data_IF_356352757606
#
_entry.id   IF_356352757606
#
_cell.length_a   1.000
_cell.length_b   1.000
_cell.length_c   1.000
_cell.angle_alpha   90.00
_cell.angle_beta   90.00
_cell.angle_gamma   90.00
#
_symmetry.space_group_name_H-M   'P 1'
#
loop_
_entity.id
_entity.type
_entity.pdbx_description
1 polymer ?
#
# COMPACT_ATOMS: atom_id res chain seq x y z
N UNK A 1 17.91 54.87 -34.37
CA UNK A 1 18.27 53.69 -33.49
C UNK A 1 17.65 54.17 -31.91
N UNK A 2 16.61 53.79 -32.09
CA UNK A 2 15.52 53.38 -31.11
C UNK A 2 15.11 51.95 -30.86
N UNK A 3 15.35 51.05 -32.02
CA UNK A 3 14.24 49.92 -31.88
C UNK A 3 14.89 48.87 -31.31
N UNK A 4 16.30 48.84 -31.21
CA UNK A 4 17.29 47.77 -30.39
C UNK A 4 17.12 47.69 -28.94
N UNK A 5 17.54 48.89 -28.38
CA UNK A 5 17.11 49.15 -26.75
C UNK A 5 16.05 48.54 -26.33
N UNK A 6 14.47 48.68 -26.47
CA UNK A 6 13.79 48.42 -26.43
C UNK A 6 12.90 46.96 -26.78
N UNK A 7 13.80 46.83 -27.51
CA UNK A 7 13.09 44.98 -27.77
C UNK A 7 13.84 44.37 -26.79
N UNK A 8 15.40 44.53 -26.47
CA UNK A 8 16.07 44.01 -25.51
C UNK A 8 15.15 44.03 -24.14
N UNK A 9 15.09 44.43 -23.87
CA UNK A 9 14.11 44.69 -22.18
C UNK A 9 12.77 44.11 -22.15
N UNK A 10 12.02 43.96 -23.36
CA UNK A 10 11.37 43.20 -23.84
C UNK A 10 10.98 41.77 -23.88
N UNK A 11 12.07 41.55 -24.32
CA UNK A 11 12.18 39.84 -24.53
C UNK A 11 12.82 39.49 -23.35
N UNK A 12 13.84 40.30 -22.30
CA UNK A 12 14.41 39.78 -21.12
C UNK A 12 12.86 39.43 -20.08
N UNK A 13 12.30 40.70 -20.38
CA UNK A 13 11.24 40.77 -19.21
C UNK A 13 10.51 39.49 -19.59
N UNK A 14 10.19 38.85 -20.79
CA UNK A 14 8.73 37.95 -21.31
C UNK A 14 9.46 36.75 -20.98
N UNK A 15 11.31 36.56 -21.04
CA UNK A 15 11.84 35.66 -20.71
C UNK A 15 11.75 35.25 -19.36
N UNK A 16 12.18 36.03 -18.46
CA UNK A 16 11.70 36.15 -16.70
C UNK A 16 10.58 35.66 -16.36
N UNK A 17 9.34 36.38 -16.89
CA UNK A 17 7.92 35.67 -16.99
C UNK A 17 7.83 34.64 -16.92
N UNK A 18 8.36 33.39 -18.31
CA UNK A 18 8.30 32.58 -18.50
C UNK A 18 8.97 31.70 -18.02
N UNK A 19 10.18 32.13 -17.27
CA UNK A 19 11.07 31.44 -16.27
C UNK A 19 10.50 30.79 -15.37
N UNK A 20 10.10 32.20 -14.76
CA UNK A 20 9.23 32.16 -12.80
C UNK A 20 8.22 30.91 -13.33
N UNK A 21 7.23 31.27 -14.62
CA UNK A 21 6.17 30.30 -14.83
C UNK A 21 6.18 28.66 -14.51
N UNK A 22 7.57 28.59 -15.50
CA UNK A 22 7.98 27.39 -15.79
C UNK A 22 8.52 26.54 -14.29
N UNK A 23 9.26 27.91 -13.56
CA UNK A 23 9.62 27.30 -12.19
C UNK A 23 8.48 27.02 -11.24
N UNK A 24 7.65 27.99 -11.08
CA UNK A 24 6.79 27.56 -10.12
C UNK A 24 5.72 26.27 -10.40
N UNK A 25 5.42 25.92 -12.03
CA UNK A 25 4.96 24.82 -12.49
C UNK A 25 5.81 23.50 -11.86
N UNK A 26 6.72 23.31 -12.36
CA UNK A 26 8.03 21.97 -12.19
C UNK A 26 7.77 21.81 -10.13
N UNK A 27 7.92 23.12 -9.44
CA UNK A 27 7.78 23.10 -7.90
C UNK A 27 6.55 22.72 -7.86
N UNK A 28 5.25 22.97 -7.87
CA UNK A 28 3.84 22.59 -7.97
C UNK A 28 3.82 21.10 -8.62
N UNK A 29 4.05 20.55 -9.79
CA UNK A 29 4.09 19.28 -10.16
C UNK A 29 4.97 18.57 -9.33
N UNK A 30 6.33 18.88 -8.69
CA UNK A 30 7.45 18.03 -7.31
C UNK A 30 6.31 18.09 -6.72
N UNK A 31 5.83 19.09 -6.03
CA UNK A 31 5.28 18.84 -4.60
C UNK A 31 3.58 18.14 -4.73
N UNK A 32 2.87 18.02 -5.45
CA UNK A 32 1.34 17.47 -6.02
C UNK A 32 1.93 16.13 -6.23
N UNK A 33 2.73 15.86 -7.14
CA UNK A 33 3.40 14.61 -7.42
C UNK A 33 3.86 13.79 -6.11
N UNK A 34 5.02 14.42 -5.70
CA UNK A 34 5.64 13.34 -4.53
C UNK A 34 4.63 13.27 -3.08
N UNK A 35 3.69 14.44 -3.44
CA UNK A 35 2.56 14.04 -2.17
C UNK A 35 1.98 12.88 -2.83
N UNK A 36 1.12 13.10 -3.93
CA UNK A 36 0.35 11.62 -4.44
C UNK A 36 1.20 10.32 -4.58
N UNK A 37 2.29 9.88 -5.03
CA UNK A 37 3.09 8.89 -4.86
C UNK A 37 3.56 8.67 -3.53
N UNK A 38 3.67 9.54 -2.30
CA UNK A 38 3.81 8.81 -0.99
C UNK A 38 2.49 8.23 -0.29
N UNK A 39 1.72 9.17 -0.61
CA UNK A 39 0.35 8.39 -0.29
C UNK A 39 -0.45 7.07 -0.76
N UNK A 40 -0.22 7.41 -2.30
CA UNK A 40 -0.55 5.92 -3.28
C UNK A 40 0.68 4.73 -3.37
N UNK A 41 1.93 4.92 -2.71
CA UNK A 41 2.74 4.00 -2.99
C UNK A 41 2.71 2.57 -2.29
N UNK A 42 1.17 2.25 -1.70
CA UNK A 42 0.81 1.45 -1.09
C UNK A 42 -0.80 0.64 -1.38
N UNK A 43 -0.89 1.32 -2.05
CA UNK A 43 -2.30 1.72 -2.75
C UNK A 43 -3.11 0.03 -2.72
N UNK A 44 -2.00 -0.62 -3.54
CA UNK A 44 -2.57 -2.14 -3.96
C UNK A 44 -2.08 -2.80 -3.21
N UNK A 45 -1.54 -3.10 -2.24
CA UNK A 45 -1.06 -4.07 -0.97
C UNK A 45 -2.37 -3.65 -0.53
N UNK A 46 -2.63 -2.47 0.34
CA UNK A 46 -3.53 -2.22 0.85
C UNK A 46 -5.41 -2.19 0.69
N UNK A 47 -5.03 -2.15 -0.27
CA UNK A 47 -6.38 -2.79 -1.02
C UNK A 47 -6.77 -4.31 -0.66
N UNK A 48 -5.67 -4.96 -0.91
CA UNK A 48 -5.45 -6.51 -1.03
C UNK A 48 -5.90 -6.88 0.86
N UNK A 49 -5.75 -6.19 1.54
CA UNK A 49 -6.02 -6.46 2.72
C UNK A 49 -7.41 -6.08 3.13
N UNK A 50 -7.73 -5.25 2.50
CA UNK A 50 -9.22 -4.82 2.23
C UNK A 50 -10.06 -5.77 2.06
N UNK A 51 -9.52 -6.52 0.87
CA UNK A 51 -10.45 -7.50 -0.28
C UNK A 51 -10.52 -8.52 0.59
N UNK A 52 -9.34 -8.70 1.75
CA UNK A 52 -9.29 -9.91 2.65
C UNK A 52 -10.46 -10.01 3.84
N UNK A 53 -9.96 -8.85 4.21
CA UNK A 53 -11.25 -8.58 5.67
C UNK A 53 -12.62 -8.61 5.52
N UNK A 54 -12.98 -8.23 3.52
CA UNK A 54 -14.30 -8.54 3.41
C UNK A 54 -14.34 -9.39 2.95
N UNK A 55 -13.41 -10.49 2.73
CA UNK A 55 -13.95 -11.54 2.27
C UNK A 55 -14.00 -12.39 3.83
N UNK A 56 -13.81 -12.60 4.52
CA UNK A 56 -13.47 -13.18 5.62
C UNK A 56 -14.94 -12.52 6.52
N UNK A 57 -16.08 -11.23 6.36
CA UNK A 57 -16.39 -10.88 7.07
C UNK A 57 -18.02 -11.75 6.31
N UNK A 58 -17.57 -11.72 4.98
CA UNK A 58 -18.62 -12.07 4.10
C UNK A 58 -18.59 -14.08 4.15
N UNK A 59 -17.67 -14.43 5.10
CA UNK A 59 -17.58 -15.60 5.44
C UNK A 59 -16.92 -16.76 3.91
N UNK A 60 -16.87 -15.71 2.93
CA UNK A 60 -15.94 -16.57 1.92
C UNK A 60 -14.81 -16.67 2.22
N UNK A 61 -14.01 -17.96 2.99
CA UNK A 61 -13.12 -18.52 3.51
C UNK A 61 -12.47 -19.03 2.34
N UNK A 62 -13.40 -19.93 1.41
CA UNK A 62 -12.26 -20.65 -0.03
C UNK A 62 -11.63 -19.19 -0.81
N UNK A 63 -12.24 -18.11 -0.99
CA UNK A 63 -11.78 -17.16 -1.94
C UNK A 63 -10.79 -15.98 -1.36
N UNK A 64 -10.76 -16.13 0.72
CA UNK A 64 -10.11 -15.47 1.07
C UNK A 64 -8.70 -16.26 1.33
N UNK A 65 -8.81 -17.85 1.10
CA UNK A 65 -7.89 -18.90 1.60
C UNK A 65 -6.97 -18.78 0.01
N UNK A 66 -7.79 -18.38 -1.32
CA UNK A 66 -7.34 -18.06 -2.38
C UNK A 66 -6.22 -16.54 -2.35
N UNK A 67 -6.22 -16.03 -1.97
CA UNK A 67 -5.76 -14.51 -1.79
C UNK A 67 -4.16 -14.98 -1.27
N UNK A 68 -3.96 -16.04 -0.09
CA UNK A 68 -2.66 -16.85 -0.03
C UNK A 68 -1.84 -17.84 -0.59
N UNK A 69 -2.53 -17.72 -1.72
CA UNK A 69 -1.71 -18.25 -3.18
C UNK A 69 -2.04 -19.98 -2.98
N UNK A 70 -2.93 -20.53 -2.28
CA UNK A 70 -3.59 -22.19 -2.09
C UNK A 70 -4.90 -21.48 -2.42
N UNK A 71 -5.11 -22.76 -2.82
CA UNK A 71 -6.37 -23.21 -3.67
C UNK A 71 -6.54 -24.96 -3.37
N UNK A 72 -7.83 -25.38 -3.73
CA UNK A 72 -8.38 -26.88 -3.60
C UNK A 72 -7.16 -27.58 -4.58
N UNK A 73 -7.30 -27.17 -6.00
CA UNK A 73 -6.45 -27.60 -6.74
C UNK A 73 -5.08 -27.35 -6.55
N UNK A 74 -4.35 -26.51 -5.78
CA UNK A 74 -2.76 -26.21 -5.28
C UNK A 74 -2.48 -25.89 -3.88
N UNK A 75 -3.31 -26.74 -3.05
CA UNK A 75 -3.13 -26.22 -1.78
C UNK A 75 -1.89 -26.38 -0.86
N UNK A 76 -1.45 -25.32 -0.02
CA UNK A 76 -0.25 -25.16 0.71
C UNK A 76 0.48 -26.11 1.13
N UNK A 77 1.41 -26.57 1.76
CA UNK A 77 1.87 -27.73 2.14
C UNK A 77 1.98 -27.52 3.68
N UNK A 78 2.30 -26.07 4.29
CA UNK A 78 2.69 -26.00 5.70
C UNK A 78 1.34 -25.21 5.98
N UNK A 79 0.58 -24.63 5.32
CA UNK A 79 -0.77 -24.41 5.56
C UNK A 79 -1.65 -24.33 5.03
N UNK A 80 -2.42 -25.74 5.79
CA UNK A 80 -3.83 -26.02 4.68
C UNK A 80 -4.90 -25.08 5.29
N UNK A 81 -6.31 -25.72 4.55
CA UNK A 81 -7.57 -24.94 4.87
C UNK A 81 -8.29 -24.65 5.98
N UNK A 82 -7.69 -26.34 7.02
CA UNK A 82 -7.88 -26.45 8.49
C UNK A 82 -7.58 -25.17 9.03
N UNK A 83 -6.13 -25.10 9.15
CA UNK A 83 -5.29 -24.19 9.80
C UNK A 83 -5.75 -22.76 9.47
N UNK A 84 -6.35 -22.35 8.24
CA UNK A 84 -6.37 -21.30 7.73
C UNK A 84 -8.16 -21.15 8.37
N UNK A 85 -9.06 -21.70 8.43
CA UNK A 85 -10.35 -22.02 9.44
C UNK A 85 -10.28 -21.98 11.27
N UNK A 86 -8.64 -22.31 11.37
CA UNK A 86 -8.24 -22.47 12.78
C UNK A 86 -7.94 -20.77 13.44
N UNK A 87 -7.37 -19.83 12.12
CA UNK A 87 -6.79 -18.61 12.17
C UNK A 87 -7.77 -17.67 11.78
N UNK A 88 -8.38 -17.80 11.05
CA UNK A 88 -9.53 -16.92 10.54
C UNK A 88 -11.16 -17.22 9.90
N UNK A 89 -11.76 -18.21 10.73
CA UNK A 89 -12.75 -18.86 10.34
C UNK A 89 -13.41 -18.67 11.90
N UNK A 90 -15.01 -18.43 11.89
CA UNK A 90 -15.99 -18.27 12.64
C UNK A 90 -15.79 -18.52 14.25
N UNK A 91 -15.01 -19.64 14.58
CA UNK A 91 -14.90 -20.11 16.06
C UNK A 91 -13.43 -19.56 16.00
N UNK A 92 -12.71 -18.79 15.34
CA UNK A 92 -11.43 -18.26 15.80
C UNK A 92 -11.42 -17.08 16.36
N UNK A 93 -10.44 -16.27 16.93
CA UNK A 93 -10.43 -14.84 17.65
C UNK A 93 -10.48 -14.09 16.89
N UNK A 94 -10.34 -14.29 15.21
CA UNK A 94 -10.50 -13.66 14.02
C UNK A 94 -12.21 -13.12 13.83
N UNK A 95 -13.15 -14.47 14.06
CA UNK A 95 -14.40 -14.75 13.73
C UNK A 95 -15.23 -13.54 13.84
N UNK A 96 -14.65 -12.52 14.92
CA UNK A 96 -15.63 -11.13 14.46
C UNK A 96 -14.53 -10.50 13.86
N UNK A 97 -14.80 -10.36 12.69
CA UNK A 97 -14.22 -9.67 11.39
C UNK A 97 -14.40 -7.82 12.01
N UNK A 98 -16.01 -7.33 12.13
CA UNK A 98 -16.25 -6.08 12.68
C UNK A 98 -15.37 -5.42 13.73
N UNK A 99 -14.69 -6.12 14.64
CA UNK A 99 -13.82 -5.93 15.64
C UNK A 99 -12.58 -6.47 15.06
N UNK A 100 -12.10 -6.18 14.12
CA UNK A 100 -10.47 -6.49 13.75
C UNK A 100 -9.91 -5.08 13.45
N UNK A 101 -9.12 -4.02 13.92
CA UNK A 101 -8.49 -3.05 13.96
C UNK A 101 -7.30 -3.24 13.27
N UNK A 102 -7.17 -1.96 12.46
CA UNK A 102 -6.30 -2.28 11.16
C UNK A 102 -5.23 -1.06 11.86
N UNK A 103 -3.92 -1.27 12.21
CA UNK A 103 -3.23 -0.41 12.52
C UNK A 103 -2.13 -0.07 11.75
N UNK A 104 -0.47 0.12 11.81
CA UNK A 104 0.48 0.61 11.28
C UNK A 104 0.82 -0.04 10.08
N UNK A 105 0.99 0.27 9.54
CA UNK A 105 1.21 -0.02 7.73
C UNK A 105 3.27 -0.04 7.86
N UNK A 106 4.23 -0.89 8.10
CA UNK A 106 5.04 -1.02 7.73
C UNK A 106 5.66 -1.26 5.98
N UNK A 107 6.05 -0.31 5.24
CA UNK A 107 6.34 -0.41 4.63
C UNK A 107 8.12 -1.10 3.88
N UNK A 108 7.77 -2.66 2.91
CA UNK A 108 9.35 -2.96 2.95
C UNK A 108 9.72 -3.19 1.88
N UNK A 109 10.80 -3.67 0.84
CA UNK A 109 11.51 -3.76 -0.22
C UNK A 109 10.39 -4.10 -0.95
N UNK A 110 10.07 -5.83 -0.38
CA UNK A 110 9.23 -6.03 -1.20
C UNK A 110 7.74 -6.77 -1.39
N UNK A 111 7.19 -5.97 -0.32
CA UNK A 111 5.80 -5.98 0.23
C UNK A 111 5.23 -4.77 1.33
N UNK A 112 4.43 -5.29 2.39
CA UNK A 112 4.03 -4.37 3.27
C UNK A 112 3.19 -5.20 4.41
N UNK A 113 4.11 -5.15 5.37
CA UNK A 113 3.56 -5.69 6.96
C UNK A 113 2.06 -5.07 7.18
N UNK A 114 0.87 -5.20 7.36
CA UNK A 114 0.03 -4.53 7.75
C UNK A 114 0.23 -5.43 9.51
N UNK A 115 -0.08 -4.53 10.27
CA UNK A 115 -0.65 -4.71 11.66
C UNK A 115 -2.23 -4.84 12.15
N UNK A 116 -2.62 -6.06 12.38
CA UNK A 116 -4.26 -6.11 12.43
C UNK A 116 -4.15 -6.65 14.22
N UNK A 117 -5.08 -6.00 14.89
CA UNK A 117 -5.73 -6.07 15.98
C UNK A 117 -6.75 -6.94 16.44
N UNK A 118 -6.42 -8.19 17.10
CA UNK A 118 -7.36 -8.83 17.33
C UNK A 118 -7.99 -9.38 18.44
N UNK A 119 -8.97 -9.25 19.17
CA UNK A 119 -8.89 -8.95 20.39
C UNK A 119 -7.79 -9.34 21.78
N UNK A 120 -7.09 -7.69 20.92
CA UNK A 120 -5.93 -6.93 21.92
C UNK A 120 -4.54 -8.13 21.16
N UNK A 121 -4.98 -9.10 20.27
CA UNK A 121 -3.33 -9.47 19.96
C UNK A 121 -3.00 -9.10 18.74
N UNK A 122 -1.68 -8.64 18.54
CA UNK A 122 -1.36 -7.93 17.36
C UNK A 122 -0.52 -9.18 16.12
N UNK A 123 -1.09 -9.35 15.19
CA UNK A 123 -1.02 -9.97 14.62
C UNK A 123 -0.43 -9.41 12.89
N UNK A 124 0.69 -9.87 12.38
CA UNK A 124 1.44 -9.35 11.55
C UNK A 124 1.01 -10.20 10.18
N UNK A 125 0.06 -9.36 9.04
CA UNK A 125 0.19 -9.81 7.68
C UNK A 125 1.73 -9.26 7.01
N UNK A 126 1.55 -9.93 6.17
CA UNK A 126 2.64 -9.53 4.77
C UNK A 126 1.84 -9.82 3.48
N UNK A 127 1.90 -8.64 2.97
CA UNK A 127 1.46 -8.82 1.38
C UNK A 127 2.79 -8.47 0.53
N UNK A 128 2.90 -9.24 -0.46
CA UNK A 128 3.76 -9.48 -1.34
C UNK A 128 4.07 -8.29 -2.37
N UNK A 129 4.02 -7.49 -3.30
CA UNK A 129 4.21 -6.36 -3.52
C UNK A 129 4.13 -6.30 -5.18
N UNK A 130 4.57 -7.90 -5.50
CA UNK A 130 4.60 -8.46 -6.61
C UNK A 130 3.41 -9.37 -7.59
N UNK A 131 3.28 -10.42 -6.42
CA UNK A 131 2.28 -11.22 -6.51
C UNK A 131 1.03 -10.98 -6.02
N UNK A 132 0.91 -10.06 -4.96
CA UNK A 132 -0.03 -9.37 -3.94
C UNK A 132 -0.90 -10.72 -3.27
N UNK A 133 0.05 -11.79 -2.73
CA UNK A 133 -0.08 -12.78 -1.94
C UNK A 133 -0.14 -12.33 -0.80
N UNK A 134 -0.90 -13.28 -0.19
CA UNK A 134 -1.27 -13.06 1.54
C UNK A 134 -0.45 -13.61 2.32
N UNK A 135 0.13 -13.34 3.50
CA UNK A 135 0.55 -14.07 4.23
C UNK A 135 0.70 -13.86 5.82
N UNK A 136 1.44 -14.57 6.60
CA UNK A 136 2.15 -13.77 7.52
C UNK A 136 3.36 -13.39 7.57
N UNK A 137 4.02 -12.63 8.23
CA UNK A 137 4.92 -11.86 8.40
C UNK A 137 6.09 -12.55 8.99
N UNK A 138 7.09 -12.66 7.78
CA UNK A 138 8.50 -13.03 8.01
C UNK A 138 9.02 -12.94 9.15
N UNK A 139 9.94 -13.86 9.83
CA UNK A 139 10.49 -13.14 11.12
C UNK A 139 12.31 -13.59 10.38
N UNK A 140 12.77 -12.21 10.37
CA UNK A 140 13.16 -11.04 10.91
C UNK A 140 11.64 -9.98 10.25
N UNK A 141 11.09 -9.23 11.04
CA UNK A 141 10.69 -8.08 10.44
C UNK A 141 11.63 -7.17 9.93
N UNK A 142 10.92 -7.09 8.61
CA UNK A 142 12.00 -6.08 7.51
C UNK A 142 12.03 -4.45 7.76
N UNK A 143 13.48 -4.03 7.43
CA UNK A 143 13.86 -3.17 7.27
C UNK A 143 13.01 -2.33 6.53
N UNK A 144 12.31 -1.16 7.34
CA UNK A 144 11.15 -0.14 6.54
C UNK A 144 12.38 0.62 5.50
N UNK A 145 11.47 0.49 4.24
CA UNK A 145 11.75 1.30 3.33
C UNK A 145 12.20 2.80 3.90
N UNK A 146 11.28 3.16 4.77
CA UNK A 146 11.27 4.74 5.36
C UNK A 146 11.11 4.20 6.80
N UNK A 147 11.92 5.15 7.37
CA UNK A 147 11.38 4.88 9.20
C UNK A 147 10.85 6.59 8.79
N UNK A 148 9.60 6.28 9.68
CA UNK A 148 8.50 7.53 10.26
C UNK A 148 9.74 7.79 11.73
#
# INVERSE_FOLDING_TARGET
MNNFLDNYGVVDARRERLVKRVLYAVLTIAVVGGGLWFFFRNYREESRVKEFLTLLERQDYKTAYGLWGCTDATPCRDYKFDRFLQDWGPQSDAGNVAAIQRSKVKSCGKGIIQLLQIKGQDVNIYIDRATLLVGFAPWPVCHPRIQM
#
